data_IF_794809878902
#
_entry.id   IF_794809878902
#
_cell.length_a   1.000
_cell.length_b   1.000
_cell.length_c   1.000
_cell.angle_alpha   90.00
_cell.angle_beta   90.00
_cell.angle_gamma   90.00
#
_symmetry.space_group_name_H-M   'P 1'
#
loop_
_entity.id
_entity.type
_entity.pdbx_description
1 polymer ?
#
# COMPACT_ATOMS: atom_id res chain seq x y z
N UNK A 1 -1.16 1.75 -0.92
CA UNK A 1 -1.93 1.12 -1.31
C UNK A 1 -3.02 0.41 -0.10
N UNK A 2 -4.46 -0.14 0.13
CA UNK A 2 -4.99 -0.63 1.23
C UNK A 2 -5.83 0.11 1.32
N UNK A 3 -6.52 1.38 0.86
CA UNK A 3 -7.66 2.68 0.65
C UNK A 3 -8.79 1.79 1.48
N UNK A 4 -9.36 1.50 0.49
CA UNK A 4 -10.61 0.24 -0.04
C UNK A 4 -11.12 -0.67 0.91
N UNK A 5 -9.91 -1.59 1.71
CA UNK A 5 -10.14 -2.72 2.14
C UNK A 5 -10.95 -2.51 3.10
N UNK A 6 -11.50 -3.65 4.05
CA UNK A 6 -12.41 -3.69 5.24
C UNK A 6 -11.32 -3.92 6.38
N UNK A 7 -10.19 -5.03 5.95
CA UNK A 7 -9.43 -5.28 7.09
C UNK A 7 -8.27 -5.13 5.97
N UNK A 8 -7.04 -4.93 7.51
CA UNK A 8 -5.85 -5.00 7.43
C UNK A 8 -5.14 -3.59 7.63
N UNK A 9 -3.73 -3.03 7.24
CA UNK A 9 -3.60 -1.91 7.56
C UNK A 9 -3.57 -0.89 5.92
N UNK A 10 -3.25 0.01 5.62
CA UNK A 10 -2.89 1.07 4.50
C UNK A 10 -1.43 0.84 4.55
N UNK A 11 -0.99 0.70 3.47
CA UNK A 11 0.45 0.83 3.44
C UNK A 11 1.16 1.86 2.29
N UNK A 12 2.13 2.76 2.60
CA UNK A 12 2.70 3.19 1.57
C UNK A 12 4.10 2.65 1.51
N UNK A 13 4.76 3.44 0.24
CA UNK A 13 6.54 3.47 -0.01
C UNK A 13 6.84 4.77 -0.69
N UNK A 14 7.86 4.95 -0.22
CA UNK A 14 8.50 5.80 -1.17
C UNK A 14 10.07 5.83 -1.95
N UNK A 15 10.31 6.08 -3.12
CA UNK A 15 11.31 5.01 -3.64
C UNK A 15 12.14 6.55 -4.61
N UNK A 16 13.19 6.54 -4.58
CA UNK A 16 14.09 7.04 -5.02
C UNK A 16 15.31 5.96 -6.01
N UNK A 17 14.50 6.27 -7.38
CA UNK A 17 15.25 5.05 -8.54
C UNK A 17 16.99 6.24 -8.64
N UNK A 18 17.78 5.42 -9.19
CA UNK A 18 18.88 6.18 -9.67
C UNK A 18 18.88 6.37 -11.12
N UNK A 19 19.94 7.37 -11.34
CA UNK A 19 19.89 7.38 -12.97
C UNK A 19 20.04 5.93 -13.97
N UNK A 20 20.04 6.11 -15.20
CA UNK A 20 20.43 4.86 -15.75
C UNK A 20 19.87 3.64 -15.55
N UNK A 21 19.27 3.33 -14.66
CA UNK A 21 18.21 1.85 -14.97
C UNK A 21 17.99 1.47 -16.34
N UNK A 22 18.47 0.03 -16.51
CA UNK A 22 18.26 -0.73 -17.35
C UNK A 22 16.88 -0.68 -18.00
N UNK A 23 17.08 -0.23 -19.52
CA UNK A 23 15.42 -0.06 -20.51
C UNK A 23 14.98 -1.41 -20.40
N UNK A 24 14.83 -2.55 -19.77
CA UNK A 24 14.34 -3.79 -20.09
C UNK A 24 13.46 -3.50 -18.10
N UNK A 25 14.09 -2.88 -17.63
CA UNK A 25 13.61 -2.93 -16.10
C UNK A 25 12.82 -2.10 -16.24
N UNK A 26 12.90 -0.92 -16.87
CA UNK A 26 11.92 0.09 -17.07
C UNK A 26 10.94 0.01 -17.61
N UNK A 27 11.28 -0.65 -18.52
CA UNK A 27 9.69 -1.75 -19.31
C UNK A 27 8.84 -2.69 -18.63
N UNK A 28 9.57 -3.03 -17.37
CA UNK A 28 8.75 -3.93 -16.40
C UNK A 28 7.91 -2.82 -15.48
N UNK A 29 8.59 -1.88 -14.69
CA UNK A 29 7.74 -0.87 -14.29
C UNK A 29 6.17 -0.50 -14.60
N UNK A 30 5.57 -1.18 -13.94
CA UNK A 30 3.86 -0.88 -14.89
C UNK A 30 3.19 -0.46 -13.49
N UNK A 31 1.60 0.07 -13.50
CA UNK A 31 0.27 0.12 -12.81
C UNK A 31 0.66 -1.63 -11.70
N UNK A 32 0.95 -1.44 -10.54
CA UNK A 32 1.56 -2.67 -9.38
C UNK A 32 0.00 -3.54 -9.52
N UNK A 33 -1.23 -3.16 -10.11
CA UNK A 33 -2.68 -4.19 -9.76
C UNK A 33 -2.25 -4.76 -11.67
N UNK A 34 -2.00 -4.36 -12.31
CA UNK A 34 -1.51 -5.15 -13.93
C UNK A 34 -0.40 -6.34 -13.49
N UNK A 35 0.45 -6.22 -12.54
CA UNK A 35 1.56 -7.08 -12.54
C UNK A 35 1.06 -8.21 -11.47
N UNK A 36 1.36 -9.55 -12.06
CA UNK A 36 1.69 -10.65 -11.46
C UNK A 36 2.23 -10.67 -10.24
N UNK A 37 1.76 -11.12 -9.35
CA UNK A 37 2.46 -10.80 -7.87
C UNK A 37 3.65 -11.77 -8.39
N UNK A 38 4.39 -12.93 -8.82
CA UNK A 38 5.72 -13.32 -8.68
C UNK A 38 6.33 -12.20 -9.54
N UNK A 39 5.77 -11.15 -10.38
CA UNK A 39 6.19 -10.08 -11.23
C UNK A 39 6.58 -9.08 -9.99
N UNK A 40 5.77 -8.43 -9.88
CA UNK A 40 5.81 -7.88 -8.45
C UNK A 40 7.28 -7.93 -7.77
N UNK A 41 7.32 -9.40 -7.35
CA UNK A 41 8.37 -9.67 -6.50
C UNK A 41 9.54 -9.34 -6.96
N UNK A 42 9.80 -10.03 -8.49
CA UNK A 42 11.10 -9.91 -9.19
C UNK A 42 11.35 -8.50 -9.86
N UNK A 43 10.43 -7.51 -9.93
CA UNK A 43 10.60 -6.05 -10.30
C UNK A 43 11.14 -5.35 -9.08
N UNK A 44 10.59 -5.38 -7.82
CA UNK A 44 10.85 -5.25 -6.71
C UNK A 44 12.68 -5.67 -6.50
N UNK A 45 12.98 -6.99 -6.63
CA UNK A 45 14.15 -7.24 -6.21
C UNK A 45 15.19 -6.44 -7.19
N UNK A 46 15.12 -6.47 -8.60
CA UNK A 46 15.24 -5.78 -9.52
C UNK A 46 15.76 -4.47 -9.14
N UNK A 47 14.69 -3.53 -8.93
CA UNK A 47 15.04 -2.43 -7.80
C UNK A 47 16.09 -2.20 -7.46
N UNK A 48 15.82 -3.05 -6.10
CA UNK A 48 16.84 -3.23 -4.99
C UNK A 48 18.67 -3.44 -5.46
N UNK A 49 18.37 -4.20 -6.61
CA UNK A 49 19.78 -4.93 -7.35
C UNK A 49 20.66 -3.78 -8.25
N UNK A 50 19.68 -2.88 -9.05
CA UNK A 50 20.14 -1.91 -9.38
C UNK A 50 19.78 -0.38 -8.86
N UNK A 51 20.05 -0.27 -7.08
CA UNK A 51 20.40 0.80 -6.19
C UNK A 51 19.26 1.40 -6.20
N UNK A 52 17.78 0.68 -6.58
CA UNK A 52 16.90 2.04 -6.09
C UNK A 52 16.47 2.08 -4.83
N UNK A 53 16.49 3.44 -4.04
CA UNK A 53 16.12 3.25 -2.87
C UNK A 53 14.77 3.42 -2.11
N UNK A 54 14.45 2.46 -1.49
CA UNK A 54 12.86 1.74 -1.03
C UNK A 54 12.61 2.10 0.21
N UNK A 55 11.68 2.94 0.78
CA UNK A 55 11.54 2.68 2.22
C UNK A 55 9.78 2.57 2.30
N UNK A 56 9.60 1.68 2.96
CA UNK A 56 8.31 1.11 3.37
C UNK A 56 7.18 1.49 4.56
N UNK A 57 6.27 1.66 4.82
CA UNK A 57 5.34 2.12 5.95
C UNK A 57 4.39 1.96 5.99
N UNK A 58 3.44 1.65 7.16
CA UNK A 58 1.90 1.33 7.23
C UNK A 58 1.24 2.60 8.57
N UNK A 59 -0.32 2.30 8.30
CA UNK A 59 -1.01 2.90 9.19
C UNK A 59 -1.88 1.86 9.42
N UNK A 60 -1.88 1.67 11.10
CA UNK A 60 -2.54 0.32 11.33
C UNK A 60 -3.86 0.38 11.34
N UNK A 61 -4.76 -0.86 11.86
CA UNK A 61 -6.03 -0.15 12.04
C UNK A 61 -6.91 0.74 12.78
N UNK A 62 -5.98 0.28 13.82
CA UNK A 62 -6.36 1.15 15.20
C UNK A 62 -5.89 3.11 14.77
N UNK A 63 -4.71 3.03 13.69
CA UNK A 63 -4.71 4.68 13.60
C UNK A 63 -5.54 4.70 12.54
N UNK A 64 -6.32 4.01 11.92
CA UNK A 64 -7.33 4.39 10.64
C UNK A 64 -8.53 4.60 11.55
N UNK A 65 -9.07 3.97 12.07
CA UNK A 65 -10.30 4.35 13.11
C UNK A 65 -10.09 5.74 14.38
N UNK A 66 -8.72 5.94 14.20
CA UNK A 66 -8.76 7.26 15.23
C UNK A 66 -8.07 8.59 14.19
N UNK A 67 -7.66 8.43 12.84
CA UNK A 67 -7.29 9.34 11.88
C UNK A 67 -8.41 9.48 10.92
N UNK A 68 -9.66 8.28 10.73
CA UNK A 68 -10.04 8.50 9.64
C UNK A 68 -8.81 7.60 7.97
N UNK A 69 -9.42 6.90 7.09
CA UNK A 69 -8.57 6.67 5.84
C UNK A 69 -7.53 7.70 5.00
N UNK A 70 -8.46 8.96 5.29
CA UNK A 70 -6.96 9.39 3.91
C UNK A 70 -6.06 10.36 5.31
N UNK A 71 -6.51 10.56 6.58
CA UNK A 71 -4.89 11.09 7.10
C UNK A 71 -4.38 9.84 7.81
N UNK A 72 -4.72 8.63 7.50
CA UNK A 72 -3.72 7.41 8.04
C UNK A 72 -2.99 7.00 6.97
N UNK A 73 -3.88 7.63 5.64
CA UNK A 73 -2.99 7.09 4.48
C UNK A 73 -1.62 8.26 4.05
N UNK A 74 -2.08 10.05 4.74
CA UNK A 74 -1.10 10.51 4.65
C UNK A 74 0.01 10.22 5.57
N UNK A 75 -0.20 9.90 7.06
CA UNK A 75 0.40 9.44 7.81
C UNK A 75 1.14 8.14 7.37
N UNK A 76 1.12 7.49 6.72
CA UNK A 76 1.94 6.19 6.13
C UNK A 76 2.88 6.59 5.30
N UNK A 77 2.13 7.26 4.22
CA UNK A 77 3.21 8.39 3.18
C UNK A 77 4.22 8.75 3.58
N UNK A 78 4.22 10.03 5.15
CA UNK A 78 4.71 10.58 5.61
C UNK A 78 5.74 9.88 6.51
N UNK A 79 5.50 8.72 7.03
CA UNK A 79 6.44 7.27 7.75
C UNK A 79 7.23 7.16 6.59
N UNK A 80 6.89 6.95 5.65
CA UNK A 80 7.84 6.00 4.42
C UNK A 80 8.61 7.28 3.94
N UNK A 81 8.13 8.38 3.57
CA UNK A 81 9.44 9.61 2.90
C UNK A 81 10.39 9.40 4.18
N UNK A 82 10.19 9.71 5.59
CA UNK A 82 11.15 9.63 6.74
C UNK A 82 11.72 8.83 6.57
N UNK A 83 11.32 8.01 6.22
CA UNK A 83 12.67 6.19 6.15
C UNK A 83 13.46 6.29 5.26
N UNK A 84 13.68 7.09 4.27
CA UNK A 84 14.02 6.85 2.80
C UNK A 84 15.74 7.10 3.60
N UNK A 85 16.80 6.37 2.86
CA UNK A 85 18.31 6.72 3.26
C UNK A 85 18.92 8.02 3.30
N UNK A 86 17.92 8.69 2.58
CA UNK A 86 18.49 9.74 2.20
C UNK A 86 17.14 10.90 2.35
N UNK A 87 16.88 12.46 2.47
CA UNK A 87 16.09 13.40 2.02
C UNK A 87 15.95 13.40 0.30
N UNK A 88 14.87 13.28 0.05
CA UNK A 88 14.80 14.05 -1.25
C UNK A 88 14.63 15.16 -1.24
N UNK A 89 14.90 15.71 -2.53
CA UNK A 89 14.76 17.30 -2.80
C UNK A 89 13.06 17.87 -3.06
N UNK A 90 12.69 16.94 -3.58
CA UNK A 90 10.97 16.75 -4.66
C UNK A 90 10.50 15.28 -3.88
N UNK A 91 9.18 15.36 -3.73
CA UNK A 91 8.12 14.16 -3.49
C UNK A 91 7.22 14.66 -4.68
N UNK A 92 7.40 13.16 -5.36
CA UNK A 92 6.12 13.21 -6.49
C UNK A 92 5.03 12.29 -5.94
N UNK A 93 3.76 12.63 -5.21
CA UNK A 93 2.81 12.02 -4.49
C UNK A 93 1.61 11.31 -5.47
N UNK A 94 1.25 10.28 -5.19
CA UNK A 94 0.20 10.06 -5.77
C UNK A 94 -0.92 10.28 -5.13
N UNK A 95 -1.84 10.67 -5.79
CA UNK A 95 -3.26 11.27 -5.05
C UNK A 95 -3.82 12.80 -5.22
N UNK A 96 -4.59 13.18 -4.03
CA UNK A 96 -5.32 14.77 -4.38
C UNK A 96 -4.35 15.25 -2.87
N UNK A 97 -3.59 15.17 -2.30
CA UNK A 97 -3.46 15.76 -1.32
C UNK A 97 -2.20 15.47 -0.57
N UNK A 98 -0.94 16.27 -0.21
CA UNK A 98 0.10 16.61 0.33
C UNK A 98 -0.13 15.75 1.56
N UNK A 99 1.25 15.17 2.16
CA UNK A 99 1.35 13.99 3.06
C UNK A 99 2.03 15.16 4.50
N UNK A 100 2.30 16.05 3.99
CA UNK A 100 2.92 17.48 5.09
C UNK A 100 4.02 16.81 5.27
N UNK A 101 5.16 15.88 4.70
CA UNK A 101 6.27 15.84 5.04
C UNK A 101 7.56 16.53 5.65
N UNK A 102 7.32 18.15 5.36
CA UNK A 102 7.88 19.34 5.18
C UNK A 102 9.24 19.21 3.92
N UNK A 103 8.71 18.66 3.04
CA UNK A 103 9.78 18.87 1.49
C UNK A 103 9.05 18.82 0.16
N UNK A 104 8.79 19.98 -0.50
CA UNK A 104 8.20 20.00 -1.78
C UNK A 104 7.80 19.00 -2.32
N UNK A 105 6.70 18.71 -2.59
CA UNK A 105 5.64 18.16 -3.27
C UNK A 105 4.58 18.51 -4.40
N UNK A 106 4.91 17.66 -5.15
CA UNK A 106 3.44 17.62 -6.50
C UNK A 106 2.86 16.67 -6.27
N UNK A 107 1.41 16.78 -6.38
CA UNK A 107 0.29 15.78 -6.19
C UNK A 107 -0.21 15.32 -7.81
N UNK A 108 0.05 13.95 -8.23
CA UNK A 108 -0.25 13.60 -9.39
C UNK A 108 -1.78 12.50 -9.31
N UNK A 109 -2.95 12.77 -9.90
CA UNK A 109 -3.58 11.91 -9.60
C UNK A 109 -3.35 10.52 -11.01
N UNK A 110 -3.76 9.22 -10.25
CA UNK A 110 -2.90 8.35 -11.21
C UNK A 110 -1.66 8.52 -11.44
N UNK A 111 -1.19 8.58 -10.32
CA UNK A 111 0.46 9.10 -10.85
C UNK A 111 1.56 7.67 -11.11
N UNK A 112 0.87 6.61 -10.64
CA UNK A 112 1.61 5.75 -10.83
C UNK A 112 1.35 5.04 -12.01
N UNK A 113 0.46 5.82 -13.23
CA UNK A 113 0.32 5.45 -15.05
C UNK A 113 1.84 6.46 -15.23
N UNK A 114 2.02 7.36 -14.90
CA UNK A 114 2.65 8.83 -15.33
C UNK A 114 3.98 9.01 -14.47
N UNK A 115 4.41 8.46 -13.38
CA UNK A 115 5.78 8.40 -13.08
C UNK A 115 5.91 7.32 -12.49
N UNK A 116 7.68 6.76 -12.81
CA UNK A 116 8.25 5.50 -12.63
C UNK A 116 8.76 5.17 -11.36
N UNK A 117 9.03 6.38 -10.08
CA UNK A 117 9.29 6.68 -9.22
C UNK A 117 7.58 5.99 -8.50
N UNK A 118 6.67 6.79 -8.77
CA UNK A 118 5.56 6.47 -8.18
C UNK A 118 5.26 4.52 -8.77
N UNK A 119 5.18 4.79 -9.62
CA UNK A 119 4.83 3.30 -10.05
C UNK A 119 6.01 2.08 -8.90
N UNK A 120 7.11 2.44 -9.15
CA UNK A 120 8.06 1.39 -8.26
C UNK A 120 7.78 1.63 -6.58
N UNK A 121 7.58 2.85 -6.39
CA UNK A 121 6.71 2.90 -4.69
C UNK A 121 5.08 2.09 -4.62
N UNK A 122 4.11 1.98 -5.59
CA UNK A 122 3.19 1.41 -5.68
C UNK A 122 3.88 0.00 -5.46
N UNK A 123 4.10 -0.30 -6.32
CA UNK A 123 5.01 -1.96 -6.35
C UNK A 123 5.11 -2.57 -5.19
N UNK A 124 6.38 -1.79 -4.34
CA UNK A 124 6.97 -1.95 -3.56
C UNK A 124 5.65 -2.00 -2.40
N UNK A 125 4.64 -1.07 -2.27
CA UNK A 125 3.31 -1.15 -1.01
C UNK A 125 3.02 -2.30 -1.62
N UNK A 126 2.56 -2.44 -2.59
CA UNK A 126 1.67 -3.71 -2.90
C UNK A 126 2.25 -5.29 -2.44
N UNK A 127 3.41 -5.37 -2.75
CA UNK A 127 3.96 -5.96 -2.28
C UNK A 127 4.18 -6.62 -0.78
N UNK A 128 4.47 -5.64 -0.31
CA UNK A 128 4.61 -5.48 1.68
C UNK A 128 3.02 -6.14 1.73
N UNK A 129 2.10 -5.45 1.32
CA UNK A 129 0.41 -5.06 1.80
C UNK A 129 0.03 -6.18 1.59
N UNK A 130 0.35 -7.00 0.22
CA UNK A 130 -0.44 -8.74 -0.12
C UNK A 130 0.19 -9.78 0.71
N UNK A 131 1.73 -9.40 1.24
CA UNK A 131 2.36 -10.50 2.08
C UNK A 131 2.05 -10.53 3.50
N UNK A 132 1.19 -8.87 3.82
CA UNK A 132 0.92 -9.30 5.37
C UNK A 132 -0.17 -9.63 5.23
N UNK A 133 -1.56 -9.34 4.73
CA UNK A 133 -2.56 -10.31 4.18
C UNK A 133 -2.72 -11.52 4.09
N UNK A 134 -1.61 -12.24 3.38
CA UNK A 134 -1.39 -13.62 3.19
C UNK A 134 -0.74 -14.34 5.11
N UNK A 135 -0.07 -13.62 5.72
CA UNK A 135 0.32 -14.01 6.81
C UNK A 135 -1.22 -13.39 7.93
N UNK A 136 -2.40 -12.70 7.77
CA UNK A 136 -3.08 -12.22 8.11
C UNK A 136 -4.37 -13.58 8.22
N UNK A 137 -3.91 -14.44 7.10
CA UNK A 137 -5.15 -15.33 6.51
C UNK A 137 -4.52 -16.32 6.94
N UNK A 138 -3.30 -17.07 7.66
CA UNK A 138 -2.87 -18.05 8.01
C UNK A 138 -3.53 -17.91 9.25
N UNK A 139 -3.28 -16.62 10.46
CA UNK A 139 -3.20 -16.39 11.69
C UNK A 139 -5.17 -16.19 11.68
N UNK A 140 -5.55 -15.97 10.83
CA UNK A 140 -7.37 -15.69 10.97
C UNK A 140 -8.05 -16.44 9.60
N UNK A 141 -7.88 -17.48 9.84
CA UNK A 141 -8.68 -18.37 8.47
C UNK A 141 -9.53 -17.99 8.55
N UNK A 142 -10.73 -18.40 7.20
CA UNK A 142 -11.75 -18.51 6.81
C UNK A 142 -12.37 -17.06 6.20
N UNK A 143 -11.53 -15.80 6.61
CA UNK A 143 -11.89 -14.47 5.60
C UNK A 143 -11.08 -14.68 4.51
N UNK A 144 -10.43 -15.36 3.71
CA UNK A 144 -10.04 -15.71 2.45
C UNK A 144 -9.33 -14.28 2.03
N UNK A 145 -8.49 -13.93 2.91
CA UNK A 145 -7.54 -12.90 2.61
C UNK A 145 -6.56 -13.09 1.88
N UNK A 146 -5.89 -14.07 1.71
CA UNK A 146 -4.85 -14.66 0.83
C UNK A 146 -5.31 -14.26 -0.82
N UNK A 147 -6.64 -14.26 -0.91
CA UNK A 147 -7.38 -13.93 -2.16
C UNK A 147 -7.77 -12.64 -2.40
N UNK A 148 -8.74 -12.11 -1.48
CA UNK A 148 -9.02 -11.07 -1.26
C UNK A 148 -8.42 -10.03 -1.20
N UNK A 149 -7.68 -10.15 -0.04
CA UNK A 149 -6.35 -8.94 0.33
C UNK A 149 -7.26 -8.24 1.33
N UNK A 150 -8.60 -8.16 1.84
CA UNK A 150 -9.18 -7.40 2.95
C UNK A 150 -10.50 -7.06 2.24
N UNK A 151 -10.44 -7.10 0.57
CA UNK A 151 -11.25 -6.41 -0.09
C UNK A 151 -13.08 -6.74 0.56
N UNK A 152 -13.97 -6.36 0.53
CA UNK A 152 -15.23 -6.43 0.60
C UNK A 152 -15.54 -7.59 -0.52
N UNK A 153 -15.05 -8.15 -0.95
CA UNK A 153 -15.48 -9.93 -1.43
C UNK A 153 -16.69 -10.48 -0.75
N UNK A 154 -17.70 -11.53 -2.01
CA UNK A 154 -18.52 -11.84 -1.06
C UNK A 154 -17.78 -12.92 -0.08
N UNK A 155 -16.94 -13.58 -0.24
CA UNK A 155 -16.66 -14.31 0.83
C UNK A 155 -16.07 -14.01 1.98
N UNK A 156 -15.31 -12.72 1.95
CA UNK A 156 -15.17 -12.15 3.15
C UNK A 156 -16.14 -11.35 3.93
N UNK A 157 -16.92 -11.13 2.98
CA UNK A 157 -18.31 -10.36 3.73
C UNK A 157 -19.03 -11.39 4.23
N UNK A 158 -19.22 -12.68 3.77
CA UNK A 158 -20.21 -13.84 4.69
C UNK A 158 -19.17 -14.51 5.94
N UNK A 159 -18.00 -14.30 5.57
CA UNK A 159 -16.91 -14.59 6.61
C UNK A 159 -17.52 -13.78 7.85
N UNK A 160 -17.16 -12.73 7.56
CA UNK A 160 -17.40 -11.25 8.35
C UNK A 160 -18.75 -11.55 9.34
N UNK A 161 -20.34 -12.20 8.82
CA UNK A 161 -20.99 -12.58 9.37
C UNK A 161 -21.21 -13.72 10.04
N UNK A 162 -20.74 -14.54 9.61
CA UNK A 162 -20.10 -16.31 9.96
C UNK A 162 -19.36 -16.30 11.43
N UNK A 163 -18.01 -15.80 11.27
CA UNK A 163 -17.51 -15.33 11.79
C UNK A 163 -16.93 -14.72 13.44
N UNK A 164 -17.69 -13.28 13.18
CA UNK A 164 -17.25 -12.08 13.90
C UNK A 164 -16.14 -10.86 12.94
N UNK A 165 -15.96 -10.21 13.38
CA UNK A 165 -14.86 -9.42 12.77
C UNK A 165 -13.79 -9.67 13.99
N UNK A 166 -12.62 -9.28 13.46
CA UNK A 166 -11.53 -9.67 14.32
C UNK A 166 -10.80 -8.49 14.24
N UNK A 167 -9.48 -8.00 15.28
CA UNK A 167 -8.72 -6.80 15.43
C UNK A 167 -8.01 -6.38 14.17
N UNK A 168 -8.18 -6.96 13.38
CA UNK A 168 -7.46 -6.71 12.15
C UNK A 168 -9.16 -5.73 11.02
N UNK A 169 -10.42 -6.13 11.53
CA UNK A 169 -11.35 -5.47 10.43
C UNK A 169 -11.47 -3.82 10.63
N UNK A 170 -11.63 -3.32 10.52
CA UNK A 170 -12.01 -1.64 10.14
C UNK A 170 -12.94 -0.97 10.95
N UNK A 171 -13.58 -1.56 12.22
CA UNK A 171 -14.59 -1.22 12.35
C UNK A 171 -15.06 0.38 11.99
N UNK A 172 -16.52 0.44 11.85
CA UNK A 172 -16.99 1.80 11.01
C UNK A 172 -16.72 2.04 9.67
N UNK A 173 -15.64 1.21 8.90
CA UNK A 173 -15.37 1.42 7.57
C UNK A 173 -16.23 0.65 6.80
N UNK A 174 -17.06 1.61 5.90
CA UNK A 174 -18.33 0.77 5.18
C UNK A 174 -19.56 0.01 5.83
N UNK A 175 -20.83 -0.09 4.81
CA UNK A 175 -22.13 -0.42 5.48
C UNK A 175 -21.75 -1.94 6.32
N UNK A 176 -20.93 -2.39 5.45
CA UNK A 176 -20.74 -3.55 6.50
C UNK A 176 -20.43 -3.84 8.21
N UNK A 177 -19.60 -2.82 8.46
CA UNK A 177 -18.32 -3.00 9.31
C UNK A 177 -18.92 -1.29 10.73
N UNK A 178 -19.88 -0.93 10.13
CA UNK A 178 -20.71 -0.15 10.86
C UNK A 178 -21.70 -0.17 11.88
N UNK A 179 -22.31 -1.74 11.98
CA UNK A 179 -23.05 -2.01 12.73
C UNK A 179 -22.76 -3.05 14.07
N UNK A 180 -20.94 -2.63 13.64
CA UNK A 180 -20.42 -3.49 15.14
C UNK A 180 -19.51 -2.91 15.79
N UNK A 181 -19.71 -3.29 17.10
CA UNK A 181 -18.83 -2.72 18.13
C UNK A 181 -18.01 -2.91 18.56
#
# INVERSE_FOLDING_TARGET
VGRGPLAGPVVAAAAILPPGLPEWLLAMIDDSKKLKPARRVAVLAALYEHGAEIALAAASVREIQLLNILQASLLAMRRAIIRLPRTPDHVLVDGNKVPGCGIPCTILVGGDGISLSIAAASIAAKVLRDGLMLRLDMRYPGYGWANNAGYAAATHRAAILKLGATPHHRIGFGPLLQGLN
#
